data_IF_091603191614
#
_entry.id   IF_091603191614
#
_cell.length_a   1.000
_cell.length_b   1.000
_cell.length_c   1.000
_cell.angle_alpha   90.00
_cell.angle_beta   90.00
_cell.angle_gamma   90.00
#
_symmetry.space_group_name_H-M   'P 1'
#
loop_
_entity.id
_entity.type
_entity.pdbx_description
1 polymer ?
#
# COMPACT_ATOMS: atom_id res chain seq x y z
N UNK A 1 -0.09 -4.92 13.06
CA UNK A 1 -1.36 -4.95 12.42
C UNK A 1 -1.76 -6.08 10.77
N UNK A 2 -2.35 -7.25 10.93
CA UNK A 2 -2.58 -7.73 9.54
C UNK A 2 -4.02 -8.05 9.14
N UNK A 3 -4.03 -8.17 7.83
CA UNK A 3 -5.26 -8.35 7.36
C UNK A 3 -6.10 -9.46 7.64
N UNK A 4 -7.72 -9.43 7.94
CA UNK A 4 -8.82 -10.82 8.28
C UNK A 4 -8.29 -11.71 7.22
N UNK A 5 -7.99 -13.40 7.60
CA UNK A 5 -8.07 -14.43 6.98
C UNK A 5 -9.23 -14.41 6.07
N UNK A 6 -10.52 -14.58 7.09
CA UNK A 6 -11.77 -14.74 5.58
C UNK A 6 -11.90 -13.53 4.90
N UNK A 7 -11.66 -12.30 4.63
CA UNK A 7 -11.29 -11.03 3.94
C UNK A 7 -10.43 -11.85 2.60
N UNK A 8 -9.24 -11.81 3.37
CA UNK A 8 -8.18 -12.53 2.20
C UNK A 8 -8.54 -13.48 1.23
N UNK A 9 -9.18 -14.67 1.81
CA UNK A 9 -9.73 -16.04 1.18
C UNK A 9 -10.88 -15.66 0.20
N UNK A 10 -11.46 -14.29 0.44
CA UNK A 10 -12.80 -14.11 -0.05
C UNK A 10 -12.36 -13.24 -1.53
N UNK A 11 -11.01 -12.59 -0.86
CA UNK A 11 -10.28 -11.70 -2.16
C UNK A 11 -10.13 -12.51 -3.21
N UNK A 12 -9.09 -13.58 -2.92
CA UNK A 12 -8.51 -14.70 -3.61
C UNK A 12 -9.56 -15.24 -4.68
N UNK A 13 -10.38 -16.24 -4.15
CA UNK A 13 -11.61 -16.69 -4.78
C UNK A 13 -12.21 -15.98 -5.46
N UNK A 14 -12.33 -14.67 -5.71
CA UNK A 14 -13.31 -13.66 -6.23
C UNK A 14 -12.44 -13.55 -7.48
N UNK A 15 -10.98 -13.15 -7.62
CA UNK A 15 -9.77 -12.79 -8.23
C UNK A 15 -9.58 -13.78 -9.28
N UNK A 16 -9.57 -15.04 -8.85
CA UNK A 16 -9.42 -16.49 -9.52
C UNK A 16 -10.25 -16.65 -10.80
N UNK A 17 -11.35 -16.30 -10.23
CA UNK A 17 -12.60 -16.72 -10.85
C UNK A 17 -12.82 -18.46 -10.92
N UNK A 18 -12.38 -19.25 -9.43
CA UNK A 18 -12.60 -20.60 -9.51
C UNK A 18 -13.52 -20.73 -8.27
N UNK A 19 -14.47 -21.30 -8.62
CA UNK A 19 -15.10 -22.09 -7.81
C UNK A 19 -14.53 -23.22 -6.94
N UNK A 20 -13.82 -23.77 -7.24
CA UNK A 20 -12.81 -24.85 -6.80
C UNK A 20 -11.80 -24.20 -6.02
N UNK A 21 -11.83 -22.64 -5.45
CA UNK A 21 -10.41 -22.52 -5.34
C UNK A 21 -10.13 -22.41 -3.30
N UNK A 22 -8.85 -23.11 -3.23
CA UNK A 22 -8.94 -23.30 -2.16
C UNK A 22 -7.46 -23.26 -1.63
N UNK A 23 -6.80 -22.50 -0.77
CA UNK A 23 -5.84 -22.07 -0.27
C UNK A 23 -5.68 -22.66 1.03
N UNK A 24 -4.42 -22.94 0.98
CA UNK A 24 -3.49 -23.68 2.07
C UNK A 24 -3.68 -23.29 2.97
N UNK A 25 -3.42 -23.53 4.73
CA UNK A 25 -3.38 -23.33 5.94
C UNK A 25 -2.58 -22.68 5.93
N UNK A 26 -0.82 -22.77 5.19
CA UNK A 26 0.31 -21.90 5.43
C UNK A 26 0.21 -20.82 4.87
N UNK A 27 -0.22 -20.75 3.49
CA UNK A 27 -0.31 -19.61 2.28
C UNK A 27 -1.32 -18.65 2.64
N UNK A 28 -2.46 -18.81 3.73
CA UNK A 28 -3.23 -17.84 4.04
C UNK A 28 -2.85 -16.79 5.09
N UNK A 29 -1.91 -17.29 6.18
CA UNK A 29 -1.15 -15.85 6.73
C UNK A 29 0.01 -15.20 5.97
N UNK A 30 0.99 -15.97 5.41
CA UNK A 30 1.51 -15.40 4.40
C UNK A 30 1.01 -14.57 3.29
N UNK A 31 -0.44 -14.84 2.88
CA UNK A 31 -0.78 -13.77 1.80
C UNK A 31 -1.06 -12.86 2.72
N UNK A 32 -1.76 -12.67 4.14
CA UNK A 32 -2.22 -11.30 4.95
C UNK A 32 -1.22 -11.01 5.15
N UNK A 33 -0.01 -10.98 5.30
CA UNK A 33 1.82 -10.72 5.85
C UNK A 33 1.71 -9.78 4.28
N UNK A 34 1.63 -10.01 3.34
CA UNK A 34 1.98 -9.81 1.75
C UNK A 34 1.42 -8.86 1.64
N UNK A 35 0.09 -8.77 1.50
CA UNK A 35 -1.21 -7.33 1.43
C UNK A 35 -0.82 -6.48 2.72
N UNK A 36 -0.33 -6.58 4.12
CA UNK A 36 0.07 -5.86 4.90
C UNK A 36 1.41 -5.44 4.44
N UNK A 37 2.05 -5.76 3.99
CA UNK A 37 3.45 -5.13 3.50
C UNK A 37 3.44 -4.35 2.26
N UNK A 38 2.86 -4.81 1.25
CA UNK A 38 1.81 -4.43 0.33
C UNK A 38 1.75 -2.80 0.32
N UNK A 39 0.67 -2.69 1.46
CA UNK A 39 -0.43 -1.71 1.51
C UNK A 39 0.69 -0.58 2.69
N UNK A 40 0.96 -1.33 3.93
CA UNK A 40 2.28 -0.32 4.43
C UNK A 40 3.28 0.24 3.05
N UNK A 41 3.78 -0.15 2.25
CA UNK A 41 4.93 0.46 1.64
C UNK A 41 3.94 1.29 0.76
N UNK A 42 2.73 1.20 0.15
CA UNK A 42 1.91 2.01 -0.65
C UNK A 42 2.08 3.48 0.06
N UNK A 43 1.87 3.36 1.35
CA UNK A 43 1.44 4.36 2.17
C UNK A 43 2.68 5.13 2.87
N UNK A 44 3.51 4.19 2.91
CA UNK A 44 4.87 4.91 3.05
C UNK A 44 5.49 5.98 1.92
N UNK A 45 5.97 4.86 1.10
CA UNK A 45 6.05 5.54 -0.42
C UNK A 45 5.77 7.49 -0.55
N UNK A 46 4.21 7.17 -0.18
CA UNK A 46 3.00 8.47 -0.81
C UNK A 46 3.57 9.34 0.15
N UNK A 47 3.71 8.70 1.46
CA UNK A 47 4.21 9.87 2.54
C UNK A 47 5.50 10.40 2.29
N UNK A 48 6.20 9.83 2.14
CA UNK A 48 8.02 10.31 1.26
C UNK A 48 7.59 11.15 0.20
N UNK A 49 7.18 10.79 -0.94
CA UNK A 49 7.02 12.05 -1.69
C UNK A 49 6.23 13.02 -1.48
N UNK A 50 5.04 12.92 -0.54
CA UNK A 50 3.92 14.53 -0.20
C UNK A 50 5.31 15.08 0.45
N UNK A 51 6.67 14.67 1.89
CA UNK A 51 6.99 15.19 2.37
C UNK A 51 8.25 15.86 1.18
N UNK A 52 8.64 15.42 0.22
CA UNK A 52 9.44 15.99 -0.23
C UNK A 52 9.03 16.96 -1.18
N UNK A 53 7.62 17.00 -1.82
CA UNK A 53 6.97 17.71 -2.67
C UNK A 53 7.01 19.30 -1.58
N UNK A 54 6.86 18.96 -0.26
CA UNK A 54 6.20 19.80 0.50
C UNK A 54 8.04 20.92 0.61
N UNK A 55 9.14 20.36 1.36
CA UNK A 55 10.05 20.24 1.36
C UNK A 55 10.73 21.17 -0.25
N UNK A 56 10.29 21.05 -1.09
CA UNK A 56 10.68 21.74 -2.60
C UNK A 56 10.21 23.28 -2.97
N UNK A 57 8.86 23.13 -2.12
CA UNK A 57 8.19 24.41 -2.51
C UNK A 57 8.42 25.11 -1.36
N UNK A 58 8.59 24.74 0.24
CA UNK A 58 9.37 25.62 1.02
C UNK A 58 11.05 25.88 1.28
N UNK A 59 11.62 25.65 -0.14
CA UNK A 59 12.90 26.75 -0.11
C UNK A 59 12.73 27.75 0.91
N UNK A 60 12.45 27.97 2.13
CA UNK A 60 13.22 29.23 3.15
C UNK A 60 12.06 29.84 3.86
N UNK A 61 11.11 29.10 4.35
CA UNK A 61 10.00 29.40 4.69
C UNK A 61 9.74 28.64 6.21
N UNK A 62 10.30 28.60 7.08
CA UNK A 62 10.42 27.49 8.42
C UNK A 62 9.27 27.35 8.65
N UNK A 63 9.20 26.60 9.99
CA UNK A 63 8.71 24.85 10.42
C UNK A 63 7.62 25.03 10.26
N UNK A 64 6.45 24.20 9.89
CA UNK A 64 6.16 22.78 10.34
C UNK A 64 4.40 23.28 11.21
N UNK A 65 3.38 23.93 10.23
CA UNK A 65 2.11 24.01 10.90
C UNK A 65 0.85 23.46 10.34
N UNK A 66 1.36 22.90 8.89
CA UNK A 66 -0.02 22.43 8.06
C UNK A 66 0.88 20.39 8.02
N UNK A 67 -0.09 19.40 8.85
CA UNK A 67 -0.09 18.51 8.38
C UNK A 67 0.38 17.62 6.76
N UNK A 68 1.17 17.18 7.17
CA UNK A 68 1.56 16.23 6.14
C UNK A 68 0.33 15.49 5.22
N UNK A 69 -0.02 15.78 3.92
CA UNK A 69 -1.43 15.31 3.85
C UNK A 69 -1.34 14.06 2.14
N UNK A 70 -1.42 13.26 2.28
CA UNK A 70 -1.47 12.21 1.61
C UNK A 70 -2.68 12.42 0.21
N UNK A 71 -2.64 12.77 -1.16
CA UNK A 71 -3.50 13.10 -1.76
C UNK A 71 -3.67 11.70 -2.38
N UNK A 72 -4.65 12.12 -3.40
CA UNK A 72 -4.50 10.67 -4.54
C UNK A 72 -3.61 11.16 -5.42
N UNK A 73 -2.87 12.22 -6.05
CA UNK A 73 -1.64 12.52 -6.95
C UNK A 73 -0.21 12.06 -5.64
N UNK A 74 -0.19 11.88 -4.47
CA UNK A 74 0.69 10.93 -4.29
C UNK A 74 0.50 10.10 -4.44
N UNK A 75 0.03 9.21 -3.91
CA UNK A 75 -0.47 7.63 -4.33
C UNK A 75 -0.09 7.11 -6.00
N UNK A 76 -0.68 7.63 -6.76
CA UNK A 76 -0.26 7.65 -8.39
C UNK A 76 1.08 7.52 -8.75
N UNK A 77 1.54 8.45 -8.17
CA UNK A 77 2.88 8.62 -8.68
C UNK A 77 3.75 7.29 -7.92
N UNK A 78 3.46 7.32 -6.86
CA UNK A 78 4.28 5.57 -6.18
C UNK A 78 3.45 4.21 -7.19
N UNK A 79 2.81 4.41 -7.27
CA UNK A 79 2.22 2.97 -8.01
C UNK A 79 2.78 2.10 -9.04
N UNK A 80 3.36 3.13 -10.35
CA UNK A 80 4.12 2.40 -11.12
C UNK A 80 5.68 1.93 -10.62
N UNK A 81 6.45 2.25 -9.62
CA UNK A 81 7.56 1.50 -8.92
C UNK A 81 6.88 -0.24 -8.00
N UNK A 82 5.83 0.58 -7.03
CA UNK A 82 5.11 -0.20 -6.12
C UNK A 82 4.75 -1.27 -7.49
N UNK A 83 4.03 -1.50 -8.88
CA UNK A 83 3.70 -2.21 -8.91
C UNK A 83 4.52 -3.60 -9.38
N UNK A 84 5.80 -2.72 -10.14
CA UNK A 84 7.06 -3.43 -10.43
C UNK A 84 7.60 -4.30 -9.19
N UNK A 85 7.65 -4.05 -8.28
CA UNK A 85 8.26 -4.25 -6.81
C UNK A 85 7.30 -5.72 -6.78
N UNK A 86 6.08 -6.00 -6.90
CA UNK A 86 5.03 -6.82 -6.37
C UNK A 86 4.87 -7.93 -7.88
N UNK A 87 5.05 -7.50 -9.02
CA UNK A 87 5.11 -8.00 -10.31
C UNK A 87 5.81 -9.46 -10.14
#
# INVERSE_FOLDING_TARGET
MSFNPDTIQAIFKQATNNPDFKMSKDALPVSCELLTVFTTELVMRSLQQSMQRRNSLHKGKGPESEPVVIDVGSLERVLPQLLLDFN
#
